data_IF_748104307278
#
_entry.id   IF_748104307278
#
_cell.length_a   1.000
_cell.length_b   1.000
_cell.length_c   1.000
_cell.angle_alpha   90.00
_cell.angle_beta   90.00
_cell.angle_gamma   90.00
#
_symmetry.space_group_name_H-M   'P 1'
#
loop_
_entity.id
_entity.type
_entity.pdbx_description
1 polymer ?
#
# COMPACT_ATOMS: atom_id res chain seq x y z
N UNK A 1 3.65 38.95 24.60
CA UNK A 1 3.74 38.31 23.13
C UNK A 1 3.47 36.97 23.38
N UNK A 2 2.43 36.37 23.96
CA UNK A 2 1.94 34.95 23.77
C UNK A 2 2.42 34.28 22.48
N UNK A 3 2.98 33.05 22.23
CA UNK A 3 3.02 32.76 20.50
C UNK A 3 1.87 31.50 21.12
N UNK A 4 1.26 32.09 20.04
CA UNK A 4 0.08 31.11 19.58
C UNK A 4 0.31 29.82 18.77
N UNK A 5 1.33 29.14 19.05
CA UNK A 5 0.91 27.90 17.78
C UNK A 5 -0.37 27.55 17.56
N UNK A 6 -0.52 27.69 15.97
CA UNK A 6 -1.62 27.37 15.26
C UNK A 6 -0.99 25.52 14.99
N UNK A 7 -1.63 25.29 15.56
CA UNK A 7 -2.23 23.57 15.74
C UNK A 7 -3.09 24.17 14.71
N UNK A 8 -2.53 23.38 13.17
CA UNK A 8 -3.58 23.13 12.35
C UNK A 8 -3.50 21.73 12.65
N UNK A 9 -4.53 21.12 13.54
CA UNK A 9 -5.41 20.15 13.96
C UNK A 9 -7.02 20.18 12.84
N UNK A 10 -6.69 20.17 11.72
CA UNK A 10 -7.32 19.34 10.40
C UNK A 10 -8.02 18.33 11.07
N UNK A 11 -9.10 18.17 11.08
CA UNK A 11 -9.89 17.21 11.63
C UNK A 11 -10.09 16.02 11.15
N UNK A 12 -8.56 15.32 12.08
CA UNK A 12 -8.82 13.84 11.82
C UNK A 12 -9.40 12.85 12.67
N UNK A 13 -10.49 13.75 12.10
CA UNK A 13 -12.02 12.47 11.97
C UNK A 13 -11.07 11.22 11.16
N UNK A 14 -10.41 10.41 11.58
CA UNK A 14 -9.44 9.72 10.66
C UNK A 14 -10.67 8.77 9.70
N UNK A 15 -10.53 9.33 8.06
CA UNK A 15 -11.41 8.32 7.63
C UNK A 15 -11.12 7.29 7.47
N UNK A 16 -12.38 6.35 8.04
CA UNK A 16 -12.24 4.83 7.80
C UNK A 16 -12.09 4.66 6.83
N UNK A 17 -11.21 3.36 6.69
CA UNK A 17 -11.12 2.51 5.44
C UNK A 17 -12.05 1.31 5.26
N UNK A 18 -12.27 1.07 4.26
CA UNK A 18 -13.31 0.11 3.79
C UNK A 18 -12.48 -1.34 3.52
N UNK A 19 -13.26 -2.16 3.74
CA UNK A 19 -12.59 -3.86 3.17
C UNK A 19 -13.07 -4.09 2.04
N UNK A 20 -12.36 -4.85 1.05
CA UNK A 20 -12.98 -5.30 0.06
C UNK A 20 -13.78 -6.58 -0.12
N UNK A 21 -13.11 -7.46 0.94
CA UNK A 21 -13.72 -8.70 1.42
C UNK A 21 -15.25 -8.82 2.00
N UNK A 22 -14.81 -7.75 2.80
CA UNK A 22 -16.36 -8.02 4.36
C UNK A 22 -17.00 -6.60 3.84
N UNK A 23 -16.79 -5.45 2.60
CA UNK A 23 -17.38 -4.30 2.86
C UNK A 23 -17.53 -3.56 4.01
N UNK A 24 -16.83 -4.02 5.61
CA UNK A 24 -16.81 -3.21 6.55
C UNK A 24 -15.69 -1.97 6.48
N UNK A 25 -16.24 -1.19 7.73
CA UNK A 25 -15.32 -0.22 7.87
C UNK A 25 -14.51 0.03 9.18
N UNK A 26 -13.34 0.16 8.76
CA UNK A 26 -12.62 0.18 10.07
C UNK A 26 -11.41 0.79 10.00
N UNK A 27 -11.15 1.58 11.43
CA UNK A 27 -9.83 2.70 11.35
C UNK A 27 -8.83 2.12 10.61
N UNK A 28 -7.93 2.92 9.78
CA UNK A 28 -6.38 2.72 9.13
C UNK A 28 -5.36 1.76 10.18
N UNK A 29 -5.23 2.50 11.30
CA UNK A 29 -4.50 1.87 12.30
C UNK A 29 -5.21 0.18 12.26
N UNK A 30 -5.89 -0.42 12.57
CA UNK A 30 -6.67 -1.79 12.37
C UNK A 30 -6.76 -2.57 11.32
N UNK A 31 -7.08 -1.63 10.03
CA UNK A 31 -6.98 -2.36 8.65
C UNK A 31 -6.29 -3.85 8.74
N UNK A 32 -4.52 -3.29 8.67
CA UNK A 32 -4.15 -4.88 8.87
C UNK A 32 -4.38 -5.34 9.55
N UNK A 33 -4.46 -5.34 11.22
CA UNK A 33 -4.94 -6.33 11.64
C UNK A 33 -6.18 -7.05 11.46
N UNK A 34 -7.07 -6.24 10.71
CA UNK A 34 -8.91 -6.74 9.97
C UNK A 34 -8.39 -7.68 9.31
N UNK A 35 -7.81 -7.19 7.82
CA UNK A 35 -7.52 -8.39 6.42
C UNK A 35 -7.02 -9.85 7.32
N UNK A 36 -6.12 -9.52 8.06
CA UNK A 36 -5.57 -10.49 8.70
C UNK A 36 -6.45 -11.80 9.06
N UNK A 37 -8.00 -11.46 9.73
CA UNK A 37 -8.62 -11.83 10.62
C UNK A 37 -10.29 -11.75 9.78
N UNK A 38 -10.20 -11.48 8.62
CA UNK A 38 -11.25 -11.38 8.11
C UNK A 38 -12.17 -12.65 7.72
N UNK A 39 -13.32 -12.66 7.79
CA UNK A 39 -13.92 -14.31 7.69
C UNK A 39 -13.81 -14.22 6.32
N UNK A 40 -14.52 -13.17 5.77
CA UNK A 40 -14.81 -13.86 4.04
C UNK A 40 -13.90 -14.05 3.30
N UNK A 41 -13.11 -13.28 3.44
CA UNK A 41 -11.19 -13.34 3.23
C UNK A 41 -10.90 -14.43 3.40
N UNK A 42 -10.84 -15.40 4.47
CA UNK A 42 -10.28 -16.28 4.77
C UNK A 42 -10.99 -17.65 4.23
N UNK A 43 -12.00 -17.33 3.89
CA UNK A 43 -13.29 -18.30 3.45
C UNK A 43 -12.75 -18.43 2.06
N UNK A 44 -12.76 -17.25 1.21
CA UNK A 44 -12.15 -17.47 -0.39
C UNK A 44 -10.91 -17.97 -0.08
N UNK A 45 -9.70 -17.44 0.51
CA UNK A 45 -8.76 -18.33 0.70
C UNK A 45 -8.47 -20.13 1.00
N UNK A 46 -9.32 -20.39 1.57
CA UNK A 46 -9.90 -21.83 2.45
C UNK A 46 -10.33 -22.41 0.96
N UNK A 47 -11.21 -22.00 0.16
CA UNK A 47 -12.18 -22.24 -1.33
C UNK A 47 -10.72 -22.33 -2.30
N UNK A 48 -9.70 -21.79 -2.52
CA UNK A 48 -8.93 -21.83 -3.29
C UNK A 48 -7.90 -22.73 -3.20
N UNK A 49 -7.28 -22.97 -1.85
CA UNK A 49 -6.98 -23.82 -1.27
C UNK A 49 -7.00 -25.44 -1.70
N UNK A 50 -8.50 -25.73 -0.76
CA UNK A 50 -9.23 -26.60 -1.31
C UNK A 50 -9.16 -27.66 -2.83
N UNK A 51 -9.12 -26.15 -3.61
CA UNK A 51 -9.08 -26.75 -5.12
C UNK A 51 -7.67 -27.29 -5.88
N UNK A 52 -6.67 -27.15 -4.51
CA UNK A 52 -5.11 -27.87 -4.63
C UNK A 52 -4.59 -27.21 -5.71
N UNK A 53 -4.84 -26.10 -5.71
CA UNK A 53 -3.77 -24.52 -6.14
C UNK A 53 -3.34 -24.49 -5.44
N UNK A 54 -1.53 -24.46 -6.17
CA UNK A 54 -0.56 -24.07 -5.17
C UNK A 54 -0.73 -22.30 -5.46
N UNK A 55 -1.01 -21.66 -4.66
CA UNK A 55 -1.78 -20.27 -4.45
C UNK A 55 0.07 -19.32 -3.48
N UNK A 56 1.25 -18.86 -3.76
CA UNK A 56 1.96 -18.06 -3.37
C UNK A 56 1.27 -17.70 -2.16
N UNK A 57 2.26 -17.19 -1.15
CA UNK A 57 1.64 -16.32 0.18
C UNK A 57 1.75 -15.10 -0.38
N UNK A 58 1.47 -13.99 0.69
CA UNK A 58 0.85 -13.02 -0.24
C UNK A 58 1.94 -11.38 1.01
N UNK A 59 2.16 -11.03 0.63
CA UNK A 59 2.44 -9.62 1.91
C UNK A 59 1.29 -8.55 2.25
N UNK A 60 1.36 -8.30 3.34
CA UNK A 60 0.15 -7.11 3.35
C UNK A 60 0.91 -6.22 3.40
N UNK A 61 0.65 -5.42 2.95
CA UNK A 61 1.37 -3.64 3.02
C UNK A 61 0.25 -2.90 3.16
N UNK A 62 0.81 -1.79 4.20
CA UNK A 62 0.12 -0.37 4.00
C UNK A 62 0.96 0.56 3.35
N UNK A 63 0.18 0.96 2.23
CA UNK A 63 0.69 2.12 1.65
C UNK A 63 0.09 3.63 2.32
N UNK A 64 0.81 4.41 2.35
CA UNK A 64 0.56 6.27 2.62
C UNK A 64 1.39 7.18 1.57
N UNK A 65 0.48 8.36 1.54
CA UNK A 65 1.39 9.53 0.99
C UNK A 65 1.94 10.29 2.08
N UNK A 66 2.78 10.92 2.11
CA UNK A 66 3.69 11.79 3.34
C UNK A 66 3.14 12.97 3.24
N UNK A 67 2.24 13.82 3.99
CA UNK A 67 2.12 14.88 3.97
C UNK A 67 0.22 15.18 3.77
N UNK A 68 -0.18 13.80 3.39
CA UNK A 68 -1.59 13.56 3.07
C UNK A 68 -2.32 12.17 3.72
N UNK A 69 -2.62 12.35 5.30
CA UNK A 69 -2.99 11.62 6.04
C UNK A 69 -4.20 10.86 5.46
N UNK A 70 -5.00 11.34 4.85
CA UNK A 70 -6.41 10.48 4.24
C UNK A 70 -5.88 9.83 3.12
N UNK A 71 -4.43 10.01 2.37
CA UNK A 71 -4.34 9.21 1.10
C UNK A 71 -3.64 7.68 1.26
N UNK A 72 -4.82 6.38 1.77
CA UNK A 72 -3.72 5.27 1.80
C UNK A 72 -4.21 4.49 1.59
N UNK A 73 -3.53 3.23 1.23
CA UNK A 73 -4.12 1.75 0.60
C UNK A 73 -4.10 0.79 1.41
N UNK A 74 -4.69 -0.01 1.56
CA UNK A 74 -4.05 -1.87 1.84
C UNK A 74 -3.53 -2.51 0.94
N UNK A 75 -2.75 -3.04 1.01
CA UNK A 75 -2.73 -3.81 -0.81
C UNK A 75 -2.09 -5.37 -0.26
N UNK A 76 -2.47 -6.32 -0.99
CA UNK A 76 -1.91 -7.63 -0.82
C UNK A 76 -1.70 -8.00 -2.11
N UNK A 77 -0.05 -8.41 -2.08
CA UNK A 77 1.16 -8.49 -3.19
C UNK A 77 1.45 -9.73 -2.55
N UNK A 78 1.37 -10.60 -3.98
CA UNK A 78 1.88 -12.25 -3.79
C UNK A 78 3.21 -12.11 -3.98
N UNK A 79 4.74 -12.99 -2.86
CA UNK A 79 5.26 -12.71 -2.89
C UNK A 79 6.44 -13.07 -3.63
N UNK A 80 5.86 -13.32 -4.89
CA UNK A 80 6.56 -13.75 -5.96
C UNK A 80 6.68 -12.64 -6.88
N UNK A 81 5.51 -11.38 -6.26
CA UNK A 81 5.49 -10.23 -7.53
C UNK A 81 6.62 -9.52 -7.38
N UNK A 82 7.28 -8.77 -8.02
CA UNK A 82 8.40 -8.34 -8.58
C UNK A 82 8.42 -6.30 -7.39
N UNK A 83 10.01 -6.11 -7.09
CA UNK A 83 9.52 -4.84 -6.95
C UNK A 83 9.04 -3.75 -7.99
N UNK A 84 9.44 -3.79 -9.15
CA UNK A 84 8.48 -3.23 -10.42
C UNK A 84 7.07 -3.59 -10.41
N UNK A 85 6.46 -4.51 -9.94
CA UNK A 85 5.32 -4.43 -10.30
C UNK A 85 4.54 -3.84 -8.89
N UNK A 86 5.20 -3.77 -7.93
CA UNK A 86 4.59 -2.47 -6.99
C UNK A 86 4.88 -1.31 -7.16
N UNK A 87 5.97 -1.01 -7.71
CA UNK A 87 5.95 0.39 -8.09
C UNK A 87 5.00 0.65 -9.50
N UNK A 88 4.90 0.00 -10.28
CA UNK A 88 4.07 0.07 -10.98
C UNK A 88 2.21 -0.15 -10.42
N UNK A 89 2.44 -0.59 -10.03
CA UNK A 89 0.88 -0.71 -9.28
C UNK A 89 0.84 1.10 -8.41
N UNK A 90 1.85 0.77 -7.36
CA UNK A 90 1.26 2.03 -6.77
C UNK A 90 1.09 3.83 -7.40
N UNK A 91 1.98 3.70 -8.68
CA UNK A 91 2.13 4.56 -9.51
C UNK A 91 0.92 4.53 -10.27
N UNK A 92 0.44 3.57 -11.15
CA UNK A 92 -0.53 3.58 -11.83
C UNK A 92 -1.92 4.04 -10.80
N UNK A 93 -1.81 3.89 -9.68
CA UNK A 93 -3.40 4.32 -8.62
C UNK A 93 -2.97 6.10 -8.49
N UNK A 94 -1.80 5.88 -7.99
CA UNK A 94 -2.06 7.39 -8.09
C UNK A 94 -1.38 8.77 -8.54
N UNK A 95 -0.71 8.00 -9.91
CA UNK A 95 -0.07 8.93 -10.57
C UNK A 95 0.27 8.65 -12.06
N UNK A 96 -1.34 8.32 -12.39
CA UNK A 96 -1.80 7.39 -13.76
C UNK A 96 -1.19 8.25 -15.01
N UNK A 97 -0.60 9.43 -15.05
CA UNK A 97 0.02 10.93 -15.99
C UNK A 97 1.54 10.41 -16.37
N UNK A 98 2.42 10.05 -14.90
CA UNK A 98 3.68 10.10 -14.92
C UNK A 98 4.56 9.04 -15.81
N UNK A 99 5.29 9.80 -16.52
CA UNK A 99 6.07 8.73 -16.93
C UNK A 99 7.30 8.25 -16.46
N UNK A 100 8.09 9.24 -15.35
CA UNK A 100 9.22 9.01 -14.66
C UNK A 100 9.25 7.96 -14.04
N UNK A 101 10.53 7.17 -13.68
CA UNK A 101 10.22 6.05 -12.92
C UNK A 101 10.43 6.70 -11.52
N UNK A 102 10.07 5.91 -10.67
CA UNK A 102 10.13 6.35 -8.92
C UNK A 102 11.66 5.60 -8.75
N UNK A 103 12.25 6.17 -7.27
CA UNK A 103 13.21 5.88 -6.70
C UNK A 103 12.52 5.36 -5.03
N UNK A 104 12.89 3.94 -4.88
CA UNK A 104 13.02 3.41 -3.49
C UNK A 104 13.98 3.40 -2.45
N UNK A 105 13.38 4.19 -1.48
CA UNK A 105 14.69 4.61 -0.39
C UNK A 105 14.38 3.30 0.83
N UNK A 106 14.81 2.47 1.46
CA UNK A 106 15.29 1.70 2.23
C UNK A 106 15.58 1.94 3.72
N UNK A 107 15.00 2.28 4.77
CA UNK A 107 15.70 2.95 5.65
C UNK A 107 16.59 2.04 6.76
N UNK A 108 16.72 0.59 6.21
CA UNK A 108 17.81 -0.45 7.25
C UNK A 108 18.86 -1.20 6.39
N UNK A 109 18.94 -0.61 5.06
CA UNK A 109 19.80 -1.34 4.45
C UNK A 109 20.45 -0.02 3.52
N UNK A 110 21.40 0.41 3.38
CA UNK A 110 22.54 1.36 2.57
C UNK A 110 22.31 0.83 1.26
N UNK A 111 21.69 0.09 0.82
CA UNK A 111 20.56 0.03 -0.59
C UNK A 111 20.57 1.21 -1.19
N UNK A 112 20.97 2.29 -1.55
CA UNK A 112 20.60 3.37 -2.68
C UNK A 112 20.52 2.33 -3.89
N UNK A 113 19.61 1.30 -3.93
CA UNK A 113 19.39 1.15 -5.58
C UNK A 113 18.95 1.82 -6.07
N UNK A 114 19.79 2.40 -7.12
CA UNK A 114 18.95 3.13 -7.98
C UNK A 114 18.22 1.83 -8.93
N UNK A 115 17.06 1.55 -8.91
CA UNK A 115 16.54 0.23 -9.37
C UNK A 115 16.85 0.49 -11.16
N UNK A 116 17.27 1.59 -11.90
CA UNK A 116 17.75 2.16 -13.12
C UNK A 116 19.05 1.01 -13.70
N UNK A 117 19.64 0.21 -12.55
CA UNK A 117 21.00 -0.30 -13.32
C UNK A 117 20.89 -2.01 -13.03
N UNK A 118 19.49 -2.51 -13.78
CA UNK A 118 19.76 -4.02 -14.64
C UNK A 118 19.98 -5.20 -13.43
N UNK A 119 19.41 -5.11 -12.47
CA UNK A 119 19.61 -6.29 -11.56
C UNK A 119 18.50 -6.19 -10.22
N UNK A 120 17.62 -5.10 -9.89
CA UNK A 120 16.67 -5.04 -8.50
C UNK A 120 15.44 -5.24 -8.57
N UNK A 121 15.14 -5.11 -9.96
CA UNK A 121 13.73 -4.59 -9.93
C UNK A 121 12.66 -5.78 -10.42
N UNK A 122 13.45 -6.91 -10.82
CA UNK A 122 12.48 -8.08 -11.64
C UNK A 122 12.69 -9.18 -10.02
N UNK A 123 13.68 -8.75 -8.69
CA UNK A 123 13.74 -9.50 -7.78
C UNK A 123 12.34 -9.96 -7.13
N UNK A 124 11.80 -11.13 -6.45
CA UNK A 124 10.53 -11.13 -5.64
C UNK A 124 10.38 -10.67 -4.98
N UNK A 125 9.39 -10.39 -4.27
CA UNK A 125 9.44 -9.21 -3.14
C UNK A 125 9.57 -10.05 -1.52
N UNK A 126 9.59 -11.78 -1.95
CA UNK A 126 10.31 -12.37 -0.63
C UNK A 126 11.88 -12.23 -0.65
N UNK A 127 12.48 -12.14 -1.55
CA UNK A 127 13.77 -12.14 -1.47
C UNK A 127 14.26 -10.75 -0.80
N UNK A 128 13.41 -9.73 -0.96
CA UNK A 128 13.82 -8.19 -0.71
C UNK A 128 13.10 -7.77 0.38
N UNK A 129 11.99 -8.18 0.53
CA UNK A 129 11.11 -7.61 2.14
C UNK A 129 11.04 -8.62 3.49
N UNK A 130 10.92 -7.82 4.39
CA UNK A 130 11.00 -8.58 5.46
C UNK A 130 9.27 -8.06 6.18
N UNK A 131 8.59 -9.13 6.78
CA UNK A 131 7.96 -8.11 7.77
C UNK A 131 8.22 -7.11 9.06
N UNK A 132 7.64 -5.77 8.89
CA UNK A 132 7.95 -4.79 9.77
C UNK A 132 9.43 -3.93 8.88
N UNK A 133 9.29 -4.55 7.62
CA UNK A 133 9.97 -3.32 6.96
C UNK A 133 9.33 -1.82 6.72
N UNK A 134 10.25 -1.04 6.91
CA UNK A 134 9.39 0.34 6.16
C UNK A 134 10.14 0.92 5.38
N UNK A 135 9.69 1.74 3.87
CA UNK A 135 10.87 2.01 3.21
C UNK A 135 9.57 3.22 2.67
N UNK A 136 10.34 3.92 1.58
CA UNK A 136 9.41 4.96 1.04
C UNK A 136 9.68 5.24 -0.54
N UNK A 137 9.15 5.57 -1.22
CA UNK A 137 8.91 5.14 -3.23
C UNK A 137 9.17 7.04 -2.98
N UNK A 138 9.98 7.51 -3.19
CA UNK A 138 10.09 8.99 -3.90
C UNK A 138 9.47 8.80 -5.84
N UNK A 139 8.51 9.34 -5.99
CA UNK A 139 7.88 10.14 -7.37
C UNK A 139 8.01 11.22 -7.24
N UNK A 140 8.31 11.86 -9.05
CA UNK A 140 8.16 12.81 -8.79
C UNK A 140 7.29 13.60 -9.95
N UNK A 141 6.24 14.71 -9.14
CA UNK A 141 5.35 15.11 -9.40
C UNK A 141 5.56 16.66 -10.28
N UNK A 142 5.82 16.64 -11.70
CA UNK A 142 6.75 17.29 -11.99
C UNK A 142 7.74 17.82 -11.21
N UNK A 143 7.86 18.97 -10.35
CA UNK A 143 9.13 19.71 -9.56
C UNK A 143 9.03 19.10 -7.98
N UNK A 144 8.02 18.76 -7.89
CA UNK A 144 7.29 18.30 -6.54
C UNK A 144 7.97 17.15 -6.25
N UNK A 145 9.16 16.52 -5.24
CA UNK A 145 9.05 15.49 -5.07
C UNK A 145 7.84 14.91 -4.37
N UNK A 146 6.95 13.76 -4.54
CA UNK A 146 6.33 13.27 -3.31
C UNK A 146 6.46 11.87 -2.87
N UNK A 147 6.45 11.47 -1.52
CA UNK A 147 6.78 10.72 -0.98
C UNK A 147 5.50 10.05 -0.28
N UNK A 148 5.67 8.86 -0.80
CA UNK A 148 5.01 7.49 -0.53
C UNK A 148 5.18 6.56 0.43
N UNK A 149 5.01 6.30 1.78
CA UNK A 149 5.53 5.46 2.46
C UNK A 149 4.91 3.68 2.23
N UNK A 150 5.52 2.96 2.34
CA UNK A 150 5.49 1.16 2.23
C UNK A 150 5.51 0.90 3.47
N UNK A 151 4.62 -0.09 4.56
CA UNK A 151 4.89 -0.40 5.57
C UNK A 151 4.82 -1.53 5.43
N UNK A 152 5.47 -2.85 5.58
CA UNK A 152 5.37 -4.29 5.58
C UNK A 152 4.64 -4.64 6.90
N UNK A 153 3.30 -4.62 6.84
CA UNK A 153 2.56 -5.10 7.89
C UNK A 153 2.43 -6.18 8.29
N UNK A 154 2.56 -7.26 7.57
CA UNK A 154 2.52 -8.76 7.79
C UNK A 154 2.53 -9.61 6.19
N UNK A 155 2.49 -11.05 6.68
CA UNK A 155 2.39 -12.25 5.46
C UNK A 155 0.48 -12.81 5.80
N UNK A 156 0.01 -13.20 4.16
CA UNK A 156 -0.99 -13.96 4.80
C UNK A 156 -1.03 -15.49 3.83
N UNK A 157 -1.15 -16.44 4.28
CA UNK A 157 -0.51 -17.69 3.89
C UNK A 157 -1.02 -18.11 2.69
N UNK A 158 -2.11 -17.02 2.14
CA UNK A 158 -2.46 -17.20 1.02
C UNK A 158 -2.95 -16.20 -0.42
N UNK A 159 -2.06 -16.18 -1.43
CA UNK A 159 -2.96 -14.78 -2.16
C UNK A 159 -4.31 -15.31 -2.73
N UNK A 160 -5.12 -14.45 -2.42
CA UNK A 160 -6.71 -14.48 -3.11
C UNK A 160 -6.80 -14.13 -4.42
N UNK A 161 -5.88 -13.15 -4.83
CA UNK A 161 -5.90 -12.20 -5.75
C UNK A 161 -5.39 -12.94 -7.11
N UNK A 162 -5.80 -12.65 -8.32
CA UNK A 162 -5.51 -13.28 -9.91
C UNK A 162 -4.66 -12.42 -10.07
N UNK A 163 -4.33 -11.05 -9.44
CA UNK A 163 -3.30 -10.02 -9.93
C UNK A 163 -2.05 -10.31 -8.95
N UNK A 164 -0.83 -9.64 -9.42
CA UNK A 164 0.31 -9.85 -8.43
C UNK A 164 0.26 -9.04 -7.48
N UNK A 165 -0.27 -7.70 -7.59
CA UNK A 165 -0.88 -6.89 -6.58
C UNK A 165 -2.13 -6.32 -7.01
N UNK A 166 -3.25 -6.22 -5.24
CA UNK A 166 -4.26 -5.68 -5.45
C UNK A 166 -5.02 -4.79 -4.46
N UNK A 167 -5.28 -4.21 -4.45
CA UNK A 167 -6.20 -3.43 -2.75
C UNK A 167 -7.08 -4.08 -2.53
N UNK A 168 -7.03 -4.20 -1.68
CA UNK A 168 -7.56 -4.55 -0.14
C UNK A 168 -8.50 -3.83 0.89
N UNK A 169 -8.07 -2.80 1.03
CA UNK A 169 -8.83 -1.99 1.55
C UNK A 169 -8.51 -0.39 1.55
N UNK A 170 -9.21 0.47 1.07
CA UNK A 170 -9.23 1.62 0.83
C UNK A 170 -9.84 2.71 1.92
N UNK A 171 -9.28 4.31 1.72
CA UNK A 171 -9.80 5.20 2.86
C UNK A 171 -11.44 5.28 1.90
N UNK A 172 -11.93 5.88 2.52
CA UNK A 172 -14.00 6.47 2.31
C UNK A 172 -13.76 8.12 2.74
N UNK A 173 -14.45 8.34 1.83
CA UNK A 173 -14.17 9.82 1.90
C UNK A 173 -15.75 10.37 3.44
N UNK A 174 -15.41 11.63 3.76
CA UNK A 174 -17.00 11.50 4.70
C UNK A 174 -18.20 11.49 4.87
N UNK A 175 -18.73 10.80 3.43
CA UNK A 175 -20.19 10.82 2.90
C UNK A 175 -20.08 9.55 2.68
N UNK A 176 -19.33 9.02 2.91
CA UNK A 176 -18.80 6.65 2.65
C UNK A 176 -18.83 6.69 1.17
N UNK A 177 -17.91 7.65 0.61
CA UNK A 177 -17.97 7.30 -0.79
C UNK A 177 -15.97 6.90 -0.79
N UNK A 178 -15.90 6.01 -2.07
CA UNK A 178 -14.62 6.00 -2.40
C UNK A 178 -14.09 7.50 -2.82
N UNK A 179 -13.28 7.38 -2.34
CA UNK A 179 -11.60 8.16 -2.16
C UNK A 179 -11.75 8.08 -3.55
N UNK A 180 -10.99 9.20 -5.08
CA UNK A 180 -10.90 9.23 -5.59
C UNK A 180 -9.59 9.10 -5.64
N UNK A 181 -8.39 7.63 -6.26
CA UNK A 181 -6.98 7.71 -6.23
C UNK A 181 -5.88 8.61 -6.67
N UNK A 182 -6.48 9.77 -7.80
CA UNK A 182 -6.16 11.31 -7.79
C UNK A 182 -6.81 11.94 -6.70
N UNK A 183 -6.31 12.89 -5.91
CA UNK A 183 -6.77 13.76 -5.40
C UNK A 183 -6.77 15.08 -6.34
N UNK A 184 -8.37 15.62 -7.31
CA UNK A 184 -8.33 16.40 -7.83
C UNK A 184 -7.56 17.99 -7.01
N UNK A 185 -6.06 18.40 -7.29
CA UNK A 185 -5.65 19.72 -6.56
C UNK A 185 -7.11 20.38 -7.39
N UNK A 186 -7.73 21.06 -6.42
CA UNK A 186 -8.83 22.12 -6.18
C UNK A 186 -7.70 23.62 -6.48
#
# INVERSE_FOLDING_TARGET
>A
MKNQSIENQADASLLKGFCTFCMGSYEPLRMGAHVRRCRDRKDDADCIQTNGQEHPMAFLLMIGILGWPGAWLCLEAHSQASLSDLEFFIRHVWFPETKEEGMFLFQKRAVQKRFSEGGGADSSLDEILKVKDHFCLVEMDGKTPVQITVDVAGHLPTAIMHRPIDVVAFPLDNNGGRMPAGGQRS
#
